data_IF_858559115985
#
_entry.id   IF_858559115985
#
_cell.length_a   1.000
_cell.length_b   1.000
_cell.length_c   1.000
_cell.angle_alpha   90.00
_cell.angle_beta   90.00
_cell.angle_gamma   90.00
#
_symmetry.space_group_name_H-M   'P 1'
#
loop_
_entity.id
_entity.type
_entity.pdbx_description
1 polymer ?
#
# COMPACT_ATOMS: atom_id res chain seq x y z
N UNK A 1 -16.00 -12.65 4.67
CA UNK A 1 -16.13 -12.64 5.77
C UNK A 1 -16.27 -13.96 6.49
N UNK A 2 -17.33 -14.86 6.63
CA UNK A 2 -17.81 -16.01 7.03
C UNK A 2 -16.95 -16.94 6.32
N UNK A 3 -16.59 -16.81 5.16
CA UNK A 3 -15.83 -17.60 4.32
C UNK A 3 -14.58 -18.05 5.07
N UNK A 4 -13.74 -16.94 4.92
CA UNK A 4 -12.14 -17.01 5.45
C UNK A 4 -12.33 -17.38 6.53
N UNK A 5 -13.66 -17.22 7.83
CA UNK A 5 -13.67 -17.64 9.27
C UNK A 5 -13.79 -19.08 9.28
N UNK A 6 -14.64 -19.69 8.45
CA UNK A 6 -15.11 -21.14 8.40
C UNK A 6 -13.42 -22.01 7.66
N UNK A 7 -12.99 -21.49 7.03
CA UNK A 7 -11.74 -22.18 6.53
C UNK A 7 -10.70 -21.96 6.99
N UNK A 8 -10.69 -21.05 7.89
CA UNK A 8 -9.33 -20.57 8.51
C UNK A 8 -8.29 -19.82 7.13
N UNK A 9 -8.79 -19.33 6.25
CA UNK A 9 -8.34 -19.19 5.27
C UNK A 9 -7.34 -18.14 4.81
N UNK A 10 -6.09 -17.81 4.13
CA UNK A 10 -6.03 -16.29 4.20
C UNK A 10 -6.93 -15.42 3.11
N UNK A 11 -6.68 -14.42 2.90
CA UNK A 11 -7.59 -13.17 2.36
C UNK A 11 -7.39 -13.83 0.60
N UNK A 12 -6.16 -13.61 0.40
CA UNK A 12 -5.50 -14.27 -1.08
C UNK A 12 -5.93 -15.54 -1.34
N UNK A 13 -6.13 -16.68 -0.19
CA UNK A 13 -6.85 -17.58 -1.15
C UNK A 13 -7.92 -17.73 -1.12
N UNK A 14 -9.00 -16.85 -0.42
CA UNK A 14 -10.08 -16.59 -0.38
C UNK A 14 -10.56 -15.89 -1.50
N UNK A 15 -9.56 -14.55 -2.12
CA UNK A 15 -9.84 -13.94 -3.25
C UNK A 15 -9.63 -15.20 -4.80
N UNK A 16 -8.32 -16.30 -4.63
CA UNK A 16 -8.48 -17.56 -5.45
C UNK A 16 -9.61 -17.83 -5.86
N UNK A 17 -10.38 -18.31 -4.55
CA UNK A 17 -11.90 -19.15 -4.91
C UNK A 17 -12.84 -17.92 -5.41
N UNK A 18 -12.97 -17.16 -4.85
CA UNK A 18 -13.96 -15.94 -5.66
C UNK A 18 -13.71 -15.73 -7.40
N UNK A 19 -12.20 -15.57 -7.14
CA UNK A 19 -12.15 -15.63 -9.19
C UNK A 19 -12.22 -17.02 -9.69
N UNK A 20 -11.91 -17.61 -9.19
CA UNK A 20 -12.45 -19.25 -10.01
C UNK A 20 -14.10 -19.33 -10.04
N UNK A 21 -14.60 -18.83 -8.99
CA UNK A 21 -16.16 -18.99 -9.15
C UNK A 21 -16.96 -18.25 -9.70
N UNK A 22 -16.11 -16.84 -10.11
CA UNK A 22 -16.50 -16.03 -11.26
C UNK A 22 -16.19 -15.91 -12.41
N UNK A 23 -14.57 -16.47 -12.62
CA UNK A 23 -14.66 -16.34 -14.37
C UNK A 23 -14.59 -17.70 -14.84
N UNK A 24 -15.17 -17.22 -16.36
CA UNK A 24 -15.80 -18.37 -17.07
C UNK A 24 -14.76 -18.13 -18.35
N UNK A 25 -14.38 -19.86 -18.32
CA UNK A 25 -13.57 -20.31 -19.81
C UNK A 25 -12.20 -18.81 -19.61
N UNK A 26 -11.32 -19.09 -19.31
CA UNK A 26 -10.44 -17.97 -19.12
C UNK A 26 -10.94 -16.19 -19.31
N UNK A 27 -11.62 -16.06 -19.07
CA UNK A 27 -12.32 -14.85 -18.79
C UNK A 27 -12.70 -14.02 -18.14
N UNK A 28 -11.82 -12.70 -16.75
CA UNK A 28 -12.01 -12.34 -15.82
C UNK A 28 -12.84 -11.48 -15.87
N UNK A 29 -13.29 -11.44 -16.83
CA UNK A 29 -14.11 -10.22 -17.19
C UNK A 29 -15.66 -9.62 -15.78
N UNK A 30 -16.43 -11.18 -15.55
CA UNK A 30 -16.97 -11.21 -14.64
C UNK A 30 -16.73 -10.67 -13.06
N UNK A 31 -15.27 -11.41 -13.06
CA UNK A 31 -14.52 -11.15 -11.55
C UNK A 31 -14.12 -9.59 -11.80
N UNK A 32 -13.81 -8.99 -12.76
CA UNK A 32 -13.52 -7.44 -12.59
C UNK A 32 -14.43 -6.77 -12.66
N UNK A 33 -15.56 -6.98 -12.90
CA UNK A 33 -16.32 -6.60 -12.82
C UNK A 33 -17.64 -6.49 -11.74
N UNK A 34 -16.95 -7.59 -10.82
CA UNK A 34 -17.64 -7.79 -9.30
C UNK A 34 -17.07 -6.70 -8.54
N UNK A 35 -15.20 -6.90 -8.87
CA UNK A 35 -14.53 -5.95 -7.93
C UNK A 35 -15.04 -4.67 -8.19
N UNK A 36 -14.83 -3.90 -9.49
CA UNK A 36 -14.85 -2.60 -10.20
C UNK A 36 -16.58 -2.40 -8.94
N UNK A 37 -17.36 -3.37 -9.03
CA UNK A 37 -18.90 -2.71 -8.42
C UNK A 37 -18.58 -2.85 -7.05
N UNK A 38 -17.44 -3.07 -6.66
CA UNK A 38 -17.03 -3.33 -5.17
C UNK A 38 -16.71 -2.20 -4.32
N UNK A 39 -15.33 -1.89 -5.00
CA UNK A 39 -14.97 -0.91 -5.23
C UNK A 39 -16.10 0.48 -5.31
N UNK A 40 -17.00 0.28 -6.39
CA UNK A 40 -16.96 1.95 -6.54
C UNK A 40 -18.80 2.10 -6.02
N UNK A 41 -19.47 1.00 -5.51
CA UNK A 41 -20.75 1.23 -5.39
C UNK A 41 -21.47 2.13 -4.42
N UNK A 42 -20.36 2.47 -3.49
CA UNK A 42 -20.44 3.35 -2.13
C UNK A 42 -19.74 4.28 -2.37
N UNK A 43 -20.69 5.83 -1.99
CA UNK A 43 -20.00 7.11 -2.69
C UNK A 43 -18.81 6.82 -1.15
N UNK A 44 -17.50 7.66 -1.96
CA UNK A 44 -16.78 7.98 -1.34
C UNK A 44 -16.62 8.79 -0.44
N UNK A 45 -16.14 9.47 0.34
CA UNK A 45 -16.06 10.14 2.09
C UNK A 45 -14.96 10.88 1.80
N UNK A 46 -14.91 12.03 1.87
CA UNK A 46 -13.98 13.20 2.05
C UNK A 46 -12.82 12.66 3.18
N UNK A 47 -11.80 12.52 2.62
CA UNK A 47 -10.43 11.65 3.06
C UNK A 47 -9.28 13.08 3.90
N UNK A 48 -9.10 13.41 4.77
CA UNK A 48 -8.72 14.25 5.43
C UNK A 48 -6.44 14.46 4.92
N UNK A 49 -6.39 12.51 4.93
CA UNK A 49 -5.37 12.09 4.67
C UNK A 49 -4.81 12.22 3.33
N UNK A 50 -6.07 12.07 2.12
CA UNK A 50 -5.99 12.20 0.93
C UNK A 50 -5.10 13.60 0.72
N UNK A 51 -6.45 14.38 1.21
CA UNK A 51 -5.65 15.83 1.24
C UNK A 51 -4.51 16.06 1.68
N UNK A 52 -3.90 15.80 2.54
CA UNK A 52 -2.22 15.67 2.48
C UNK A 52 -1.56 14.84 2.19
N UNK A 53 -1.51 13.56 1.39
CA UNK A 53 -0.73 13.04 0.96
C UNK A 53 -1.12 14.11 -1.05
N UNK A 54 -1.42 14.26 -1.02
CA UNK A 54 -1.61 15.39 -2.47
C UNK A 54 -1.05 16.31 -2.55
N UNK A 55 -1.61 17.33 -0.70
CA UNK A 55 -0.78 18.48 -1.03
C UNK A 55 0.49 18.55 -0.97
N UNK A 56 1.23 17.23 -0.19
CA UNK A 56 2.72 16.72 -0.73
C UNK A 56 3.06 16.98 -2.25
N UNK A 57 2.10 16.02 -2.98
CA UNK A 57 2.75 16.25 -4.37
C UNK A 57 2.54 17.10 -5.09
N UNK A 58 1.98 18.53 -4.65
CA UNK A 58 1.52 19.40 -5.55
C UNK A 58 3.13 20.28 -5.34
N UNK A 59 3.48 20.89 -6.49
CA UNK A 59 5.13 21.07 -6.83
C UNK A 59 5.05 22.64 -5.93
N UNK A 60 6.33 22.66 -5.34
CA UNK A 60 6.81 23.69 -4.85
C UNK A 60 8.02 24.41 -5.46
N UNK A 61 8.37 25.59 -4.69
CA UNK A 61 9.51 26.29 -5.66
C UNK A 61 10.83 25.56 -4.77
N UNK A 62 10.78 25.54 -3.91
CA UNK A 62 11.89 24.81 -2.93
C UNK A 62 11.58 23.80 -1.93
N UNK A 63 12.13 22.91 -1.91
CA UNK A 63 12.59 21.96 -0.89
C UNK A 63 12.27 20.65 -1.31
N UNK A 64 11.82 19.14 -0.84
CA UNK A 64 11.74 17.88 -1.48
C UNK A 64 10.99 17.78 -2.32
N UNK A 65 10.30 17.48 -3.82
CA UNK A 65 9.73 16.60 -4.32
C UNK A 65 9.23 15.35 -4.62
N UNK A 66 7.87 15.25 -4.28
CA UNK A 66 7.32 13.94 -4.92
C UNK A 66 7.77 13.72 -6.27
N UNK A 67 8.23 12.70 -6.67
CA UNK A 67 8.86 12.24 -8.14
C UNK A 67 8.01 11.08 -8.48
N UNK A 68 7.32 10.03 -7.77
CA UNK A 68 6.46 9.41 -7.90
C UNK A 68 5.65 8.87 -6.73
N UNK A 69 4.02 8.37 -6.90
CA UNK A 69 3.21 7.80 -6.23
C UNK A 69 3.09 6.36 -6.67
N UNK A 70 3.67 5.13 -5.62
CA UNK A 70 3.38 3.92 -6.07
C UNK A 70 2.26 3.56 -5.00
N UNK A 71 1.28 3.06 -6.02
CA UNK A 71 -0.10 2.31 -4.93
C UNK A 71 -0.36 0.64 -5.46
N UNK A 72 -0.29 0.35 -3.98
CA UNK A 72 -1.11 -1.30 -4.61
C UNK A 72 -2.61 -1.02 -4.57
N UNK A 73 -3.60 -0.07 -4.60
CA UNK A 73 -4.74 -0.10 -4.27
C UNK A 73 -4.99 0.02 -5.99
N UNK A 74 -6.26 -0.45 -6.32
CA UNK A 74 -6.53 -0.69 -7.84
C UNK A 74 -7.37 0.45 -7.89
N UNK A 75 -7.93 0.93 -7.37
CA UNK A 75 -8.65 2.15 -7.33
C UNK A 75 -8.26 3.11 -8.01
N UNK A 76 -8.68 4.54 -8.74
CA UNK A 76 -8.68 5.64 -8.75
C UNK A 76 -8.71 6.75 -8.01
N UNK A 77 -8.53 6.33 -6.73
CA UNK A 77 -8.53 7.70 -5.54
C UNK A 77 -7.79 8.87 -5.12
N UNK A 78 -6.34 8.33 -5.86
CA UNK A 78 -5.74 9.42 -5.99
C UNK A 78 -5.89 10.22 -7.61
N UNK A 79 -5.84 9.76 -8.21
CA UNK A 79 -6.30 10.73 -10.16
C UNK A 79 -7.21 11.38 -9.23
N UNK A 80 -8.52 10.87 -8.29
CA UNK A 80 -9.81 11.70 -8.48
C UNK A 80 -9.20 13.27 -7.58
N UNK A 81 -8.45 13.09 -6.71
CA UNK A 81 -7.82 14.12 -5.95
C UNK A 81 -6.54 15.02 -6.58
N UNK A 82 -6.20 14.08 -7.74
CA UNK A 82 -5.20 15.06 -8.48
C UNK A 82 -6.29 15.93 -9.22
N UNK A 83 -6.91 15.11 -10.16
CA UNK A 83 -8.27 16.40 -10.84
C UNK A 83 -8.65 17.57 -9.79
N UNK A 84 -9.16 17.52 -8.87
CA UNK A 84 -9.45 18.48 -7.55
C UNK A 84 -8.24 19.72 -7.93
N UNK A 85 -7.19 19.44 -7.69
CA UNK A 85 -6.38 20.43 -7.74
C UNK A 85 -5.24 20.43 -9.03
N UNK A 86 -6.30 20.04 -10.23
CA UNK A 86 -5.61 20.17 -11.30
C UNK A 86 -3.92 20.06 -11.66
N UNK A 87 -3.49 18.76 -10.85
CA UNK A 87 -2.23 18.67 -11.04
C UNK A 87 -1.80 17.85 -12.54
N UNK A 88 -0.97 17.60 -13.04
CA UNK A 88 -1.02 16.91 -14.27
C UNK A 88 -0.05 15.35 -14.13
N UNK A 89 -0.79 14.33 -14.34
CA UNK A 89 -0.50 13.03 -13.69
C UNK A 89 -0.53 11.99 -15.15
N UNK A 90 0.09 10.74 -14.92
CA UNK A 90 -0.22 9.98 -15.71
C UNK A 90 -0.48 8.48 -14.54
N UNK A 91 -1.07 7.99 -15.17
CA UNK A 91 -1.45 6.13 -14.45
C UNK A 91 -0.95 5.45 -15.31
N UNK A 92 -0.04 4.67 -14.75
CA UNK A 92 0.45 3.29 -15.50
C UNK A 92 0.88 1.95 -14.61
N UNK A 93 -0.16 1.31 -15.32
CA UNK A 93 -0.17 -0.22 -14.65
C UNK A 93 -0.25 -1.30 -15.57
N UNK A 94 0.85 -0.58 -16.70
CA UNK A 94 1.66 -1.58 -17.85
C UNK A 94 2.74 -1.17 -18.13
N UNK A 95 3.34 -2.30 -18.63
CA UNK A 95 5.13 -2.27 -18.90
C UNK A 95 5.44 -1.33 -19.89
N UNK A 96 4.06 -1.19 -20.85
CA UNK A 96 4.24 -0.35 -22.36
C UNK A 96 4.09 1.57 -21.92
N UNK A 97 3.29 1.55 -20.73
CA UNK A 97 2.96 3.14 -20.41
C UNK A 97 4.60 4.16 -19.71
N UNK A 98 4.49 4.90 -20.62
CA UNK A 98 5.63 6.27 -20.53
C UNK A 98 4.53 7.21 -19.95
N UNK A 99 5.82 8.46 -19.01
CA UNK A 99 4.85 9.63 -18.79
C UNK A 99 5.92 10.76 -19.33
N UNK A 100 5.63 11.63 -19.15
CA UNK A 100 6.01 13.01 -19.51
C UNK A 100 6.94 13.62 -19.00
N UNK A 101 7.95 14.07 -18.79
CA UNK A 101 8.53 14.74 -17.95
C UNK A 101 7.90 15.98 -16.49
N UNK A 102 6.62 16.64 -16.94
CA UNK A 102 5.92 17.11 -16.09
C UNK A 102 4.95 16.80 -15.89
N UNK A 103 4.57 15.56 -16.01
CA UNK A 103 3.71 14.56 -15.33
C UNK A 103 4.15 14.16 -13.84
N UNK A 104 3.34 13.39 -13.09
CA UNK A 104 3.48 12.97 -11.83
C UNK A 104 2.73 11.76 -11.91
N UNK A 105 4.38 10.39 -12.52
CA UNK A 105 3.70 9.21 -12.61
C UNK A 105 3.30 8.56 -10.93
N UNK A 106 1.94 7.79 -11.46
CA UNK A 106 1.25 6.90 -10.42
C UNK A 106 1.34 5.84 -11.15
N UNK A 107 1.91 4.71 -10.41
CA UNK A 107 2.39 3.57 -10.86
C UNK A 107 1.65 2.45 -10.05
N UNK A 108 0.62 2.14 -10.12
CA UNK A 108 -0.58 0.99 -9.87
C UNK A 108 0.07 -0.22 -10.05
N UNK A 109 1.16 -0.73 -9.14
CA UNK A 109 1.71 -2.56 -9.15
C UNK A 109 1.42 -3.30 -8.84
N UNK A 110 -0.40 -3.68 -8.62
CA UNK A 110 -0.81 -4.45 -8.55
C UNK A 110 -1.99 -4.55 -9.39
N UNK A 111 -2.36 -3.81 -10.34
CA UNK A 111 -3.00 -3.52 -11.48
C UNK A 111 -4.22 -2.29 -11.17
N UNK A 112 -5.06 -1.99 -12.24
CA UNK A 112 -6.26 -0.62 -12.00
C UNK A 112 -7.28 -0.99 -12.45
N UNK A 113 -8.68 -0.36 -12.17
CA UNK A 113 -9.70 -0.18 -12.31
C UNK A 113 -9.97 1.19 -12.21
N UNK A 114 -10.44 1.60 -13.52
CA UNK A 114 -10.69 3.14 -13.82
C UNK A 114 -12.30 3.04 -12.95
N UNK A 115 -12.76 3.67 -11.78
CA UNK A 115 -14.51 4.49 -11.92
C UNK A 115 -14.86 4.80 -13.29
N UNK A 116 -14.72 5.25 -13.97
CA UNK A 116 -14.98 5.58 -15.61
C UNK A 116 -14.74 4.92 -16.74
N UNK A 117 -15.49 4.71 -17.46
CA UNK A 117 -15.52 3.98 -18.55
C UNK A 117 -15.55 2.22 -18.56
N UNK A 118 -15.93 1.55 -19.63
CA UNK A 118 -16.02 0.43 -19.82
C UNK A 118 -14.44 -0.33 -19.14
N UNK A 119 -14.79 -1.75 -18.87
CA UNK A 119 -13.30 -2.72 -18.20
C UNK A 119 -12.71 -2.86 -19.64
N UNK A 120 -11.42 -2.17 -19.52
CA UNK A 120 -10.47 -2.47 -20.26
C UNK A 120 -10.62 -4.38 -20.85
N UNK A 121 -9.79 -5.02 -21.82
CA UNK A 121 -9.87 -6.22 -22.26
C UNK A 121 -9.19 -6.89 -21.38
N UNK A 122 -7.54 -6.47 -21.50
CA UNK A 122 -6.38 -7.05 -20.61
C UNK A 122 -6.30 -6.41 -19.57
N UNK A 123 -7.27 -6.01 -18.66
CA UNK A 123 -6.51 -5.81 -17.19
C UNK A 123 -6.38 -7.37 -16.57
N UNK A 124 -4.79 -6.86 -15.75
CA UNK A 124 -4.68 -8.15 -15.06
C UNK A 124 -4.60 -7.64 -13.42
N UNK A 125 -4.94 -7.96 -12.94
CA UNK A 125 -4.86 -7.61 -11.54
C UNK A 125 -4.12 -9.03 -10.39
N UNK A 126 -3.27 -8.20 -9.78
CA UNK A 126 -2.73 -9.17 -8.67
C UNK A 126 -3.68 -9.19 -6.94
N UNK A 127 -4.58 -9.87 -7.25
CA UNK A 127 -5.36 -9.63 -6.71
C UNK A 127 -5.83 -11.42 -5.51
N UNK A 128 -5.29 -12.39 -6.69
CA UNK A 128 -4.91 -13.64 -5.98
C UNK A 128 -3.71 -14.25 -5.73
N UNK A 129 -3.88 -15.29 -4.76
CA UNK A 129 -2.11 -15.92 -4.79
C UNK A 129 -1.77 -15.92 -5.73
N UNK A 130 -2.46 -16.75 -6.96
CA UNK A 130 -1.78 -17.32 -8.06
C UNK A 130 -1.23 -15.95 -9.00
N UNK A 131 -1.72 -14.95 -9.30
CA UNK A 131 -1.45 -13.95 -9.97
C UNK A 131 -0.10 -12.99 -8.97
N UNK A 132 0.07 -13.25 -7.47
CA UNK A 132 1.31 -12.70 -6.99
C UNK A 132 2.07 -13.33 -6.60
N UNK A 133 2.00 -14.88 -6.62
CA UNK A 133 3.04 -15.49 -7.07
C UNK A 133 3.94 -15.78 -8.74
N UNK A 134 3.02 -15.33 -9.30
CA UNK A 134 3.42 -15.37 -10.98
C UNK A 134 4.31 -13.82 -10.41
N UNK A 135 4.18 -12.77 -10.44
CA UNK A 135 4.85 -11.67 -9.48
C UNK A 135 6.33 -12.20 -9.20
N UNK A 136 5.85 -12.71 -8.10
CA UNK A 136 7.34 -13.01 -7.47
C UNK A 136 8.14 -14.10 -7.78
N UNK A 137 7.40 -14.93 -8.59
CA UNK A 137 8.22 -15.71 -9.46
C UNK A 137 9.43 -15.02 -10.68
N UNK A 138 9.18 -13.93 -11.36
CA UNK A 138 9.35 -12.69 -12.20
C UNK A 138 9.62 -11.77 -11.82
N UNK A 139 11.61 -11.94 -11.63
CA UNK A 139 12.24 -10.99 -10.77
C UNK A 139 12.07 -9.49 -11.97
N UNK A 140 12.13 -9.73 -13.23
CA UNK A 140 12.13 -8.63 -14.45
C UNK A 140 10.74 -8.26 -14.34
N UNK A 141 9.52 -8.52 -13.96
CA UNK A 141 8.42 -7.97 -14.00
C UNK A 141 8.48 -6.91 -13.79
N UNK A 142 7.63 -5.45 -14.29
CA UNK A 142 7.97 -4.51 -14.36
C UNK A 142 7.69 -4.10 -13.48
N UNK A 143 6.63 -4.13 -12.55
CA UNK A 143 6.09 -3.90 -11.56
C UNK A 143 7.13 -4.26 -10.09
N UNK A 144 8.07 -4.93 -10.69
CA UNK A 144 9.21 -4.96 -9.26
C UNK A 144 10.34 -4.02 -9.89
N UNK A 145 10.37 -3.76 -11.06
CA UNK A 145 11.54 -2.90 -11.53
C UNK A 145 11.73 -1.69 -11.13
N UNK A 146 10.02 -1.30 -11.15
CA UNK A 146 9.69 0.27 -10.68
C UNK A 146 9.89 0.35 -9.50
N UNK A 147 9.31 -0.75 -8.79
CA UNK A 147 9.59 -0.61 -7.04
C UNK A 147 10.89 -0.80 -6.55
N UNK A 148 11.97 -1.75 -6.74
CA UNK A 148 13.36 -1.31 -6.77
C UNK A 148 14.23 -0.06 -7.29
N UNK A 149 13.97 0.19 -8.36
CA UNK A 149 14.51 1.37 -8.81
C UNK A 149 13.84 2.79 -7.82
N UNK A 150 12.90 2.68 -7.69
CA UNK A 150 12.51 3.69 -6.87
C UNK A 150 13.32 3.59 -4.98
N UNK A 151 13.05 2.46 -4.75
CA UNK A 151 13.58 2.25 -3.12
C UNK A 151 15.19 2.39 -3.48
N UNK A 152 15.97 2.03 -4.69
CA UNK A 152 17.04 2.65 -4.12
C UNK A 152 17.44 4.03 -5.04
N UNK A 153 16.69 4.45 -5.54
CA UNK A 153 17.61 6.07 -5.65
C UNK A 153 16.52 7.39 -5.11
N UNK A 154 15.32 6.57 -4.79
CA UNK A 154 14.60 7.97 -3.64
C UNK A 154 14.34 7.59 -2.18
N UNK A 155 14.12 8.46 -1.38
CA UNK A 155 14.08 8.16 -0.02
C UNK A 155 11.90 7.78 0.25
N UNK A 156 12.15 6.84 0.46
CA UNK A 156 10.25 6.65 0.31
C UNK A 156 9.69 6.65 1.43
N UNK A 157 8.15 7.49 1.70
CA UNK A 157 7.43 7.82 2.51
C UNK A 157 6.11 6.69 2.28
N UNK A 158 6.11 5.30 2.99
CA UNK A 158 4.96 4.83 3.05
C UNK A 158 4.14 4.53 4.25
N UNK A 159 2.70 4.94 3.31
CA UNK A 159 1.16 4.98 4.16
C UNK A 159 0.38 3.75 3.72
N UNK A 160 -0.19 3.68 5.05
CA UNK A 160 -0.87 2.55 4.98
C UNK A 160 -0.62 1.52 4.56
N UNK A 161 0.67 1.16 4.34
CA UNK A 161 1.23 -0.44 4.41
C UNK A 161 2.07 -1.23 5.45
N UNK A 162 1.09 -2.53 5.93
CA UNK A 162 1.95 -2.99 6.94
C UNK A 162 3.06 -3.85 6.97
N UNK A 163 3.85 -3.66 5.67
CA UNK A 163 5.40 -4.56 5.41
C UNK A 163 5.02 -5.99 5.71
N UNK A 164 4.23 -6.41 5.72
CA UNK A 164 3.96 -7.91 5.40
C UNK A 164 3.78 -8.37 4.35
N UNK A 165 3.76 -8.19 3.18
CA UNK A 165 3.90 -8.16 2.05
C UNK A 165 5.37 -8.97 1.50
N UNK A 166 5.22 -10.53 1.13
CA UNK A 166 6.38 -10.80 0.83
C UNK A 166 7.80 -10.26 -0.10
N UNK A 167 6.64 -9.69 -1.18
CA UNK A 167 7.49 -9.47 -2.49
C UNK A 167 7.99 -7.91 -2.04
N UNK A 168 7.14 -7.06 -1.58
CA UNK A 168 8.10 -5.95 -1.17
C UNK A 168 8.89 -6.00 -0.26
N UNK A 169 8.70 -6.59 0.85
CA UNK A 169 10.06 -6.59 2.19
C UNK A 169 11.33 -7.25 1.58
N UNK A 170 10.98 -8.81 -0.21
CA UNK A 170 12.44 -8.57 -0.51
C UNK A 170 13.00 -7.51 -1.32
N UNK A 171 11.75 -7.06 -1.93
CA UNK A 171 12.73 -5.43 -2.67
C UNK A 171 13.07 -4.86 -2.18
N UNK A 172 12.76 -4.50 -0.49
CA UNK A 172 13.44 -3.46 0.60
C UNK A 172 15.19 -4.02 0.88
N UNK A 173 14.85 -5.32 1.25
CA UNK A 173 16.30 -6.04 1.52
C UNK A 173 17.07 -6.00 0.42
N UNK A 174 16.77 -6.12 -0.97
CA UNK A 174 17.78 -5.98 -2.27
C UNK A 174 18.04 -4.29 -2.20
N UNK A 175 16.97 -3.67 -1.96
CA UNK A 175 17.53 -2.10 -1.47
C UNK A 175 18.31 -1.59 -0.63
N UNK A 176 18.49 -2.54 0.47
CA UNK A 176 19.22 -1.90 1.72
C UNK A 176 20.75 -2.72 1.84
N UNK A 177 20.84 -3.65 1.47
CA UNK A 177 22.08 -4.50 0.96
C UNK A 177 23.23 -3.47 0.46
N UNK A 178 23.13 -2.42 -0.43
CA UNK A 178 23.79 -1.60 -0.95
C UNK A 178 24.09 -0.32 -0.27
N UNK A 179 23.52 0.34 0.75
CA UNK A 179 23.35 1.47 1.49
C UNK A 179 22.94 1.02 3.18
N UNK A 180 24.49 -0.17 3.30
CA UNK A 180 24.27 -0.71 4.76
C UNK A 180 24.58 0.62 6.26
N UNK A 181 24.72 1.86 5.94
CA UNK A 181 24.42 2.73 7.06
C UNK A 181 23.11 3.79 7.67
N UNK A 182 22.28 3.94 6.63
CA UNK A 182 21.65 4.77 7.12
C UNK A 182 20.03 4.35 6.58
N UNK A 183 19.25 4.20 7.65
CA UNK A 183 17.67 3.85 6.54
C UNK A 183 17.28 5.09 5.96
N UNK A 184 16.51 4.78 4.88
CA UNK A 184 16.25 6.16 4.08
C UNK A 184 14.72 5.63 3.71
N UNK A 185 13.98 5.00 4.33
CA UNK A 185 12.55 5.01 4.29
C UNK A 185 12.02 5.06 5.87
N UNK A 186 10.43 5.65 5.32
CA UNK A 186 9.92 5.78 6.22
C UNK A 186 8.59 5.07 6.06
N UNK A 187 7.71 4.51 7.21
CA UNK A 187 6.51 3.98 7.38
C UNK A 187 5.71 4.36 8.18
N UNK A 188 4.98 4.83 8.45
CA UNK A 188 3.33 4.94 9.16
C UNK A 188 2.89 3.52 9.87
N UNK A 189 3.28 3.20 10.82
CA UNK A 189 2.49 2.29 12.21
C UNK A 189 1.75 2.73 13.19
N UNK A 190 1.09 2.06 13.05
CA UNK A 190 0.54 2.29 14.87
C UNK A 190 0.64 1.79 15.67
N UNK A 191 1.07 2.36 16.78
CA UNK A 191 1.24 1.55 17.82
C UNK A 191 0.60 0.95 18.75
N UNK A 192 1.13 -0.34 19.35
CA UNK A 192 -0.14 -1.34 19.73
C UNK A 192 -0.17 -0.72 21.33
N UNK A 193 -1.18 -1.05 21.75
CA UNK A 193 -1.68 -0.43 22.93
C UNK A 193 -2.55 -1.23 23.65
N UNK A 194 -2.88 -1.40 25.03
CA UNK A 194 -3.41 -2.17 25.80
C UNK A 194 -4.39 -2.75 25.50
N UNK A 195 -5.62 -1.96 24.96
CA UNK A 195 -7.31 -1.89 23.78
C UNK A 195 -6.78 -3.22 22.66
N UNK A 196 -5.20 -2.87 22.29
CA UNK A 196 -5.57 -4.17 21.39
C UNK A 196 -5.00 -5.09 21.63
N UNK A 197 -4.07 -5.15 22.59
CA UNK A 197 -3.61 -6.84 23.04
C UNK A 197 -4.34 -7.79 24.24
N UNK A 198 -5.54 -6.73 24.66
CA UNK A 198 -6.71 -7.53 25.52
C UNK A 198 -7.89 -7.71 25.25
N UNK A 199 -8.48 -8.45 25.03
CA UNK A 199 -10.22 -8.52 24.80
C UNK A 199 -10.72 -8.10 25.62
N UNK A 200 -11.89 -7.43 25.67
CA UNK A 200 -12.77 -6.93 27.05
C UNK A 200 -13.42 -8.36 27.93
N UNK A 201 -13.05 -9.66 27.87
CA UNK A 201 -12.90 -11.08 28.64
C UNK A 201 -11.93 -11.02 29.54
N UNK A 202 -10.37 -10.77 29.05
CA UNK A 202 -9.35 -11.01 29.82
C UNK A 202 -8.58 -10.03 30.54
N UNK A 203 -9.51 -8.69 30.78
CA UNK A 203 -9.24 -7.71 31.29
C UNK A 203 -9.17 -7.90 32.70
N UNK A 204 -9.65 -8.74 33.14
CA UNK A 204 -9.29 -8.95 34.75
C UNK A 204 -7.68 -10.34 35.21
N UNK A 205 -7.52 -10.77 33.94
CA UNK A 205 -6.29 -11.67 33.90
C UNK A 205 -5.07 -11.47 33.98
N UNK A 206 -5.08 -10.29 33.00
CA UNK A 206 -3.78 -9.67 32.66
C UNK A 206 -2.84 -8.87 33.51
N UNK A 207 -1.82 -8.86 33.81
CA UNK A 207 -1.02 -8.05 34.79
C UNK A 207 -1.10 -6.87 33.84
N UNK A 208 -1.59 -5.64 33.93
CA UNK A 208 -1.05 -4.50 33.57
C UNK A 208 0.69 -4.31 33.16
N UNK A 209 1.39 -4.42 33.83
CA UNK A 209 3.11 -4.32 34.30
C UNK A 209 3.65 -4.89 32.93
N UNK A 210 2.97 -6.62 32.83
CA UNK A 210 3.48 -7.40 31.66
C UNK A 210 3.26 -7.01 30.58
N UNK A 211 1.65 -6.59 30.48
CA UNK A 211 1.28 -6.39 29.15
C UNK A 211 1.81 -4.79 28.49
N UNK A 212 2.38 -4.27 29.48
CA UNK A 212 3.02 -2.76 28.96
C UNK A 212 4.80 -3.46 28.47
N UNK A 213 5.38 -4.46 29.34
CA UNK A 213 6.51 -5.23 28.93
C UNK A 213 6.07 -5.43 27.75
N UNK A 214 5.21 -6.49 27.19
CA UNK A 214 5.27 -7.26 25.77
C UNK A 214 5.15 -5.91 24.64
N UNK A 215 4.32 -4.44 24.99
CA UNK A 215 3.85 -3.74 24.18
C UNK A 215 5.34 -2.96 23.75
N UNK A 216 6.04 -2.23 24.94
CA UNK A 216 7.67 -2.18 24.36
C UNK A 216 8.31 -3.11 24.06
N UNK A 217 8.16 -4.15 23.82
CA UNK A 217 9.22 -5.37 23.71
C UNK A 217 9.07 -5.56 21.88
N UNK A 218 7.64 -5.61 21.49
CA UNK A 218 7.06 -5.32 20.51
C UNK A 218 7.69 -4.39 19.57
N UNK A 219 7.23 -3.09 19.83
CA UNK A 219 7.96 -1.79 19.26
C UNK A 219 9.40 -2.19 19.02
N UNK A 220 10.15 -2.19 20.25
CA UNK A 220 11.62 -2.31 19.88
C UNK A 220 11.81 -3.69 18.61
N UNK A 221 11.18 -4.54 19.00
CA UNK A 221 11.57 -5.88 17.44
C UNK A 221 10.68 -5.36 16.57
N UNK A 222 10.18 -4.66 16.60
CA UNK A 222 9.23 -3.82 14.98
C UNK A 222 10.46 -2.80 14.13
N UNK A 223 11.01 -1.94 15.24
CA UNK A 223 12.10 -1.01 14.82
C UNK A 223 13.19 -1.70 14.55
N UNK A 224 13.73 -2.79 15.03
CA UNK A 224 14.69 -3.87 14.37
C UNK A 224 14.54 -4.34 13.17
N UNK A 225 13.41 -5.16 13.32
CA UNK A 225 13.11 -5.62 12.22
C UNK A 225 13.00 -4.65 10.68
N UNK A 226 12.23 -3.78 11.13
CA UNK A 226 12.21 -2.19 9.64
C UNK A 226 13.64 -1.66 9.46
N UNK A 227 14.02 -1.19 10.61
CA UNK A 227 15.70 -1.30 10.24
C UNK A 227 16.39 -2.07 9.52
N UNK A 228 16.30 -3.54 9.75
CA UNK A 228 16.97 -4.84 8.62
C UNK A 228 16.72 -4.19 7.31
N UNK A 229 15.11 -3.86 6.90
CA UNK A 229 14.82 -3.29 5.46
C UNK A 229 15.19 -2.17 4.92
N UNK A 230 16.39 -1.34 5.87
CA UNK A 230 16.78 0.08 5.70
C UNK A 230 15.20 1.23 5.83
N UNK A 231 14.64 1.17 6.53
CA UNK A 231 13.27 1.72 6.62
C UNK A 231 13.08 2.11 8.32
N UNK A 232 12.56 3.48 8.47
CA UNK A 232 12.17 3.79 9.86
C UNK A 232 10.83 4.10 9.79
N UNK A 233 10.54 3.84 11.14
CA UNK A 233 9.06 4.13 11.70
C UNK A 233 8.61 5.21 11.92
N UNK A 234 7.29 5.88 11.82
CA UNK A 234 6.39 7.14 11.99
C UNK A 234 5.74 6.21 12.90
N UNK A 235 6.08 6.28 14.14
CA UNK A 235 4.72 5.81 14.88
C UNK A 235 3.62 6.99 15.15
N UNK A 236 1.94 6.40 15.34
CA UNK A 236 0.86 6.95 15.33
C UNK A 236 0.26 6.18 16.29
N UNK A 237 -0.74 6.80 17.25
CA UNK A 237 -1.87 6.02 17.71
C UNK A 237 -2.90 5.96 17.29
N UNK A 238 -3.46 7.17 16.68
CA UNK A 238 -5.13 7.34 15.94
C UNK A 238 -4.30 7.74 14.42
N UNK A 239 -5.43 7.09 13.16
CA UNK A 239 -5.17 7.38 12.07
C UNK A 239 -5.32 8.90 11.56
N UNK A 240 -6.52 9.66 12.40
CA UNK A 240 -5.97 11.19 12.67
C UNK A 240 -4.99 11.99 12.82
N UNK A 241 -3.89 11.31 13.09
CA UNK A 241 -2.80 12.16 13.38
C UNK A 241 -1.82 12.11 12.14
N UNK A 242 -2.38 11.24 11.39
CA UNK A 242 -1.37 10.90 9.93
C UNK A 242 -1.33 12.27 9.36
N UNK A 243 -2.74 12.81 8.74
CA UNK A 243 -2.69 14.27 8.11
C UNK A 243 -1.86 15.10 8.44
N UNK A 244 -2.26 15.28 9.55
CA UNK A 244 -1.53 16.94 10.82
C UNK A 244 0.25 16.21 10.72
N UNK A 245 0.66 14.79 10.98
CA UNK A 245 2.01 14.66 10.35
C UNK A 245 2.50 15.02 9.25
N UNK A 246 1.73 14.45 8.25
CA UNK A 246 2.29 14.63 6.53
C UNK A 246 2.52 16.39 6.40
N UNK A 247 1.28 17.04 6.63
CA UNK A 247 1.57 18.82 6.43
C UNK A 247 2.48 19.30 7.57
N UNK A 248 3.04 18.48 8.53
CA UNK A 248 4.25 19.23 9.02
C UNK A 248 5.89 19.20 8.64
N UNK A 249 5.49 17.87 7.42
CA UNK A 249 6.27 17.84 6.81
C UNK A 249 6.75 18.57 5.74
N UNK A 250 5.70 19.66 5.13
CA UNK A 250 5.40 20.91 4.21
C UNK A 250 6.13 21.61 4.68
N UNK A 251 6.31 21.88 5.83
CA UNK A 251 7.17 23.53 6.52
C UNK A 251 8.69 23.43 6.12
#
# INVERSE_FOLDING_TARGET
KKFIEINNSSTLAAARYLKAGLSQKDNDVHFITAVKKALYDSPRKPSPLMDAIINLCTPKRSGAKIKSVITYNFDDLVEEYLDKVKLEYKTIYKDEEQHDSDELPIYHVHGFISSRGDIEKDVSLIFSEEAYHKVYSEPYHWSNLVQLATLRENNCLMIGLSLSDPNLRRLLEIAAQKHSKNNRHYVFMQRLSNDNLIDDGDKERIDIISANKIIQTHHVVQEMMMSSLGTNIIWFEDYDEIPKLLDSIKK
#
